data_IF_361896428092
#
_entry.id   IF_361896428092
#
_cell.length_a   1.000
_cell.length_b   1.000
_cell.length_c   1.000
_cell.angle_alpha   90.00
_cell.angle_beta   90.00
_cell.angle_gamma   90.00
#
_symmetry.space_group_name_H-M   'P 1'
#
loop_
_entity.id
_entity.type
_entity.pdbx_description
1 polymer ?
#
# COMPACT_ATOMS: atom_id res chain seq x y z
N UNK A 1 -2.05 -9.60 -14.72
CA UNK A 1 -2.95 -8.72 -13.92
C UNK A 1 -3.69 -9.82 -13.93
N UNK A 2 -5.03 -10.28 -13.10
CA UNK A 2 -6.40 -10.83 -13.34
C UNK A 2 -6.95 -10.07 -12.39
N UNK A 3 -8.53 -10.84 -12.78
CA UNK A 3 -9.21 -10.44 -11.86
C UNK A 3 -9.68 -11.58 -10.47
N UNK A 4 -9.03 -11.50 -9.05
CA UNK A 4 -9.10 -12.38 -8.34
C UNK A 4 -10.83 -13.05 -7.36
N UNK A 5 -10.62 -14.16 -7.43
CA UNK A 5 -11.87 -14.22 -6.39
C UNK A 5 -12.22 -13.74 -5.08
N UNK A 6 -12.98 -13.54 -4.80
CA UNK A 6 -13.41 -12.70 -3.15
C UNK A 6 -12.85 -13.08 -2.26
N UNK A 7 -12.79 -14.98 -1.82
CA UNK A 7 -12.04 -15.50 -1.00
C UNK A 7 -10.26 -15.43 -1.33
N UNK A 8 -9.78 -14.81 -2.38
CA UNK A 8 -8.35 -15.15 -2.50
C UNK A 8 -8.19 -13.60 -2.25
N UNK A 9 -9.55 -11.94 -2.14
CA UNK A 9 -9.42 -10.59 -1.98
C UNK A 9 -9.18 -11.27 -0.62
N UNK A 10 -10.26 -11.89 0.56
CA UNK A 10 -10.25 -12.13 1.64
C UNK A 10 -8.79 -12.28 2.12
N UNK A 11 -8.20 -13.62 1.63
CA UNK A 11 -7.29 -14.31 2.26
C UNK A 11 -5.60 -12.77 2.21
N UNK A 12 -6.16 -12.07 0.86
CA UNK A 12 -4.86 -11.34 0.95
C UNK A 12 -5.31 -10.07 2.18
N UNK A 13 -6.60 -9.74 2.27
CA UNK A 13 -7.01 -8.81 3.32
C UNK A 13 -6.28 -8.81 5.02
N UNK A 14 -6.39 -10.46 4.62
CA UNK A 14 -5.93 -10.94 6.49
C UNK A 14 -4.50 -11.21 6.29
N UNK A 15 -3.84 -11.17 5.42
CA UNK A 15 -2.26 -11.34 5.47
C UNK A 15 -1.61 -9.72 5.83
N UNK A 16 -2.60 -8.68 4.92
CA UNK A 16 -2.18 -7.25 5.23
C UNK A 16 -2.79 -6.99 6.04
N UNK A 17 -3.43 -7.24 7.76
CA UNK A 17 -3.70 -6.76 8.53
C UNK A 17 -2.92 -7.75 9.46
N UNK A 18 -1.64 -8.87 9.28
CA UNK A 18 -0.71 -9.42 9.94
C UNK A 18 0.64 -8.44 9.92
N UNK A 19 0.74 -8.30 8.21
CA UNK A 19 1.54 -7.37 8.13
C UNK A 19 2.17 -6.28 8.89
N UNK A 20 0.71 -5.48 8.92
CA UNK A 20 0.96 -4.30 9.20
C UNK A 20 0.88 -4.09 10.65
N UNK A 21 0.86 -5.54 11.65
CA UNK A 21 1.10 -5.53 13.18
C UNK A 21 2.25 -6.17 12.86
N UNK A 22 3.47 -6.15 11.87
CA UNK A 22 4.85 -6.90 12.04
C UNK A 22 5.59 -5.51 12.30
N UNK A 23 7.15 -6.13 13.03
CA UNK A 23 7.73 -5.15 13.29
C UNK A 23 8.34 -4.86 11.73
N UNK A 24 8.88 -5.52 10.97
CA UNK A 24 9.01 -5.01 9.51
C UNK A 24 8.49 -3.57 8.77
N UNK A 25 6.90 -3.65 9.14
CA UNK A 25 6.09 -2.53 8.92
C UNK A 25 6.28 -1.70 9.83
N UNK A 26 6.06 -1.85 11.22
CA UNK A 26 6.68 -0.63 12.16
C UNK A 26 7.54 0.24 11.35
N UNK A 27 9.08 -0.48 11.50
CA UNK A 27 10.30 -0.24 10.87
C UNK A 27 10.37 0.36 9.79
N UNK A 28 9.50 0.01 8.34
CA UNK A 28 8.99 0.86 7.51
C UNK A 28 8.28 2.01 7.83
N UNK A 29 7.61 2.10 8.43
CA UNK A 29 6.96 3.57 8.86
C UNK A 29 7.81 4.66 9.44
N UNK A 30 8.78 3.41 9.89
CA UNK A 30 9.57 4.54 11.42
C UNK A 30 10.15 5.48 10.91
N UNK A 31 10.77 5.61 9.09
CA UNK A 31 11.15 5.97 8.62
C UNK A 31 10.65 7.85 8.39
N UNK A 32 9.60 7.89 7.98
CA UNK A 32 8.14 8.69 8.15
C UNK A 32 8.41 9.20 6.56
N UNK A 33 8.59 8.23 5.56
CA UNK A 33 8.90 8.99 4.15
C UNK A 33 7.94 8.31 3.20
N UNK A 34 6.90 9.02 2.69
CA UNK A 34 5.68 8.66 1.95
C UNK A 34 6.49 8.00 0.52
N UNK A 35 6.33 6.72 -0.39
CA UNK A 35 6.66 6.46 -1.29
C UNK A 35 6.94 6.94 -2.61
N UNK A 36 5.30 7.30 -2.45
CA UNK A 36 4.97 8.09 -4.01
C UNK A 36 5.20 9.72 -4.13
N UNK A 37 5.46 10.75 -3.04
CA UNK A 37 5.75 11.73 -3.31
C UNK A 37 7.02 12.54 -2.44
N UNK A 38 7.75 11.16 -1.69
CA UNK A 38 8.88 11.51 -1.04
C UNK A 38 8.37 12.18 0.12
N UNK A 39 7.77 13.02 0.73
CA UNK A 39 7.43 13.93 1.37
C UNK A 39 8.35 12.92 3.17
N UNK A 40 8.04 13.57 4.28
CA UNK A 40 8.25 12.97 5.29
C UNK A 40 7.03 13.31 5.94
N UNK A 41 6.33 12.82 6.35
CA UNK A 41 5.51 12.56 7.45
C UNK A 41 5.68 12.16 9.02
N UNK A 42 4.80 12.05 9.75
CA UNK A 42 4.55 11.63 10.85
C UNK A 42 4.06 10.14 10.72
N UNK A 43 5.39 9.02 11.61
CA UNK A 43 4.90 7.61 10.69
C UNK A 43 3.70 7.06 11.46
N UNK A 44 3.18 7.73 12.23
CA UNK A 44 1.27 7.49 12.63
C UNK A 44 0.06 8.15 11.41
N UNK A 45 0.95 9.08 10.08
CA UNK A 45 0.07 9.03 9.51
C UNK A 45 0.48 8.94 7.93
N UNK A 46 1.29 7.37 8.18
CA UNK A 46 1.08 6.83 7.26
C UNK A 46 0.57 5.48 7.13
N UNK A 47 -0.09 5.64 5.76
CA UNK A 47 -0.89 3.76 5.39
C UNK A 47 0.03 3.10 4.80
N UNK A 48 -0.78 1.64 4.88
CA UNK A 48 -0.08 0.60 3.93
C UNK A 48 -0.88 1.04 2.66
N UNK A 49 -0.40 0.87 1.38
CA UNK A 49 -0.83 0.76 0.45
C UNK A 49 -0.02 -0.51 -0.79
N UNK A 50 -0.92 -0.72 -1.65
CA UNK A 50 -1.01 -1.67 -2.74
C UNK A 50 -0.17 -1.41 -3.78
N UNK A 51 1.08 -1.52 -4.26
CA UNK A 51 1.66 -1.10 -5.96
C UNK A 51 0.50 -1.63 -7.12
N UNK A 52 0.54 -2.68 -6.65
CA UNK A 52 -0.70 -3.93 -7.76
C UNK A 52 -1.68 -4.13 -6.54
N UNK A 53 -3.05 -3.10 -7.02
CA UNK A 53 -4.15 -3.60 -5.83
C UNK A 53 -4.60 -5.14 -6.08
N UNK A 54 -4.80 -4.97 -4.73
CA UNK A 54 -5.53 -6.63 -4.61
C UNK A 54 -6.84 -7.39 -5.56
N UNK A 55 -7.35 -6.12 -5.97
CA UNK A 55 -8.54 -6.36 -7.23
C UNK A 55 -8.05 -6.54 -8.42
N UNK A 56 -6.38 -6.53 -8.77
CA UNK A 56 -5.88 -6.88 -9.80
C UNK A 56 -5.00 -7.77 -9.85
N UNK A 57 -5.10 -8.90 -8.88
CA UNK A 57 -3.88 -9.89 -8.48
C UNK A 57 -2.91 -9.58 -7.76
N UNK A 58 -3.06 -8.45 -7.26
CA UNK A 58 -1.76 -7.96 -6.15
C UNK A 58 -1.74 -8.90 -4.71
N UNK A 59 -0.77 -9.51 -4.31
CA UNK A 59 -0.37 -9.76 -3.37
C UNK A 59 0.03 -9.48 -2.14
N UNK A 60 -0.25 -9.46 -0.99
CA UNK A 60 0.28 -8.71 0.56
C UNK A 60 1.79 -9.11 0.59
N UNK A 61 2.82 -8.69 -0.23
CA UNK A 61 3.97 -8.71 0.32
C UNK A 61 4.83 -7.59 0.22
N UNK A 62 6.30 -7.92 0.69
CA UNK A 62 7.07 -7.16 1.23
C UNK A 62 7.26 -6.06 0.08
N UNK A 63 7.12 -6.39 -0.91
CA UNK A 63 7.57 -6.24 -2.28
C UNK A 63 6.15 -5.23 -3.01
N UNK A 64 5.43 -5.71 -2.85
CA UNK A 64 4.38 -4.62 -3.59
C UNK A 64 3.10 -3.83 -2.28
N UNK A 65 3.73 -4.12 -1.18
CA UNK A 65 3.34 -2.90 0.00
C UNK A 65 4.36 -1.98 0.37
N UNK A 66 4.14 -0.31 0.26
CA UNK A 66 4.78 1.23 0.78
C UNK A 66 3.79 1.50 1.53
N UNK A 67 4.63 2.69 2.22
CA UNK A 67 4.37 3.55 3.34
C UNK A 67 3.72 4.67 2.60
N UNK A 68 2.29 4.98 2.50
CA UNK A 68 1.37 6.23 1.54
C UNK A 68 1.03 6.89 2.83
N UNK A 69 1.35 8.75 2.47
CA UNK A 69 0.89 9.37 3.22
C UNK A 69 -0.62 9.32 2.84
N UNK A 70 -1.59 9.85 3.80
CA UNK A 70 -3.31 10.02 3.45
C UNK A 70 -3.77 10.84 2.39
N UNK A 71 -2.70 11.52 2.17
CA UNK A 71 -3.24 12.77 1.19
C UNK A 71 -3.05 11.40 -0.30
N UNK A 72 -1.68 11.33 -0.37
CA UNK A 72 -1.48 10.16 -1.66
C UNK A 72 -2.36 9.58 -1.79
N UNK A 73 -2.66 8.43 -0.75
CA UNK A 73 -3.82 7.10 -0.71
C UNK A 73 -5.36 7.66 -1.45
N UNK A 74 -5.63 8.97 -0.51
CA UNK A 74 -6.87 9.62 -1.20
C UNK A 74 -6.62 9.70 -2.94
N UNK A 75 -5.69 10.54 -3.15
CA UNK A 75 -5.15 10.65 -4.75
C UNK A 75 -5.44 9.14 -5.37
N UNK A 76 -4.46 8.39 -5.01
CA UNK A 76 -4.66 7.26 -5.59
C UNK A 76 -5.92 6.47 -6.10
N UNK A 77 -6.82 6.59 -4.93
CA UNK A 77 -8.35 6.13 -5.06
C UNK A 77 -9.29 6.46 -5.90
N UNK A 78 -8.67 7.97 -6.30
CA UNK A 78 -9.63 8.61 -7.00
C UNK A 78 -9.31 8.68 -8.55
N UNK A 79 -8.08 7.86 -9.11
CA UNK A 79 -7.24 8.17 -10.44
C UNK A 79 -7.19 6.87 -10.44
N UNK A 80 -7.52 6.65 -11.73
CA UNK A 80 -7.03 5.35 -12.27
C UNK A 80 -5.70 4.98 -12.86
N UNK A 81 -4.89 3.44 -12.37
CA UNK A 81 -3.97 4.19 -12.33
C UNK A 81 -3.02 3.73 -13.69
N UNK A 82 -3.50 4.90 -14.90
CA UNK A 82 -2.56 5.01 -15.96
C UNK A 82 -1.22 5.69 -16.22
N UNK A 83 -0.77 6.54 -14.88
CA UNK A 83 0.55 7.02 -14.64
C UNK A 83 0.89 6.98 -13.23
N UNK A 84 1.37 6.57 -13.01
CA UNK A 84 2.22 6.83 -11.31
C UNK A 84 4.39 7.39 -11.54
N UNK A 85 3.93 7.27 -13.48
CA UNK A 85 5.46 7.79 -14.02
C UNK A 85 6.39 9.01 -13.64
N UNK A 86 5.36 10.01 -12.98
CA UNK A 86 5.77 11.86 -12.87
C UNK A 86 5.33 12.16 -11.83
N UNK A 87 5.91 11.38 -10.76
CA UNK A 87 5.84 12.25 -9.57
C UNK A 87 7.22 12.55 -8.70
#
# INVERSE_FOLDING_TARGET
MYIPEEEEIRREKAKARELRASQWWKRKCARGICHWCGKTVAPGDLTMDHVLPLARGGKTTKNNVVPCCKECNIRKKSRMPTHWDNL
#
